data_IF_084210724319
#
_entry.id   IF_084210724319
#
_cell.length_a   1.000
_cell.length_b   1.000
_cell.length_c   1.000
_cell.angle_alpha   90.00
_cell.angle_beta   90.00
_cell.angle_gamma   90.00
#
_symmetry.space_group_name_H-M   'P 1'
#
loop_
_entity.id
_entity.type
_entity.pdbx_description
1 polymer ?
#
# COMPACT_ATOMS: atom_id res chain seq x y z
N UNK A 1 -62.85 5.67 -40.69
CA UNK A 1 -61.94 6.49 -39.95
C UNK A 1 -61.22 6.27 -39.20
N UNK A 2 -61.77 5.82 -38.01
CA UNK A 2 -60.20 5.31 -37.07
C UNK A 2 -59.40 4.10 -37.66
N UNK A 3 -59.36 3.28 -38.86
CA UNK A 3 -58.63 2.48 -39.28
C UNK A 3 -57.78 3.88 -40.14
N UNK A 4 -58.13 4.59 -40.82
CA UNK A 4 -57.31 5.64 -41.49
C UNK A 4 -56.49 6.39 -40.91
N UNK A 5 -56.80 6.92 -39.57
CA UNK A 5 -55.80 7.81 -38.97
C UNK A 5 -54.69 7.01 -38.46
N UNK A 6 -55.29 5.42 -37.69
CA UNK A 6 -54.23 4.71 -37.03
C UNK A 6 -53.04 4.59 -38.13
N UNK A 7 -53.67 4.13 -39.27
CA UNK A 7 -52.16 3.82 -40.71
C UNK A 7 -51.37 5.62 -40.80
N UNK A 8 -52.14 6.55 -40.61
CA UNK A 8 -51.55 7.54 -40.89
C UNK A 8 -50.46 8.01 -39.75
N UNK A 9 -50.77 8.12 -38.79
CA UNK A 9 -50.02 7.99 -37.33
C UNK A 9 -48.75 7.09 -37.52
N UNK A 10 -49.27 5.79 -37.68
CA UNK A 10 -48.02 4.54 -37.53
C UNK A 10 -47.33 4.83 -39.22
N UNK A 11 -47.86 5.30 -39.90
CA UNK A 11 -46.90 5.60 -40.75
C UNK A 11 -45.71 6.56 -40.80
N UNK A 12 -45.91 7.33 -40.07
CA UNK A 12 -45.22 8.90 -39.43
C UNK A 12 -44.32 8.59 -38.19
N UNK A 13 -44.30 7.54 -37.48
CA UNK A 13 -43.40 7.19 -36.20
C UNK A 13 -42.38 6.07 -36.75
N UNK A 14 -41.36 6.03 -36.17
CA UNK A 14 -40.15 4.96 -35.98
C UNK A 14 -41.04 3.76 -35.43
N UNK A 15 -40.41 2.27 -36.35
CA UNK A 15 -41.21 1.00 -35.90
C UNK A 15 -40.72 0.53 -34.74
N UNK A 16 -39.55 1.18 -33.95
CA UNK A 16 -39.00 0.50 -32.61
C UNK A 16 -39.89 1.47 -31.65
N UNK A 17 -39.88 3.16 -31.82
CA UNK A 17 -40.84 3.44 -30.71
C UNK A 17 -42.46 2.99 -31.16
N UNK A 18 -42.74 2.94 -32.13
CA UNK A 18 -43.93 2.07 -32.43
C UNK A 18 -44.54 0.73 -31.69
N UNK A 19 -43.28 0.01 -30.96
CA UNK A 19 -43.39 -0.92 -30.07
C UNK A 19 -43.27 -0.44 -28.84
N UNK A 20 -42.19 0.32 -28.33
CA UNK A 20 -41.51 0.78 -27.13
C UNK A 20 -42.98 1.45 -26.40
N UNK A 21 -44.18 2.54 -27.09
CA UNK A 21 -44.66 3.41 -26.29
C UNK A 21 -46.23 3.30 -26.72
N UNK A 22 -46.90 1.99 -26.96
CA UNK A 22 -48.07 1.93 -27.01
C UNK A 22 -48.85 2.67 -26.89
N UNK A 23 -49.29 3.31 -25.26
CA UNK A 23 -49.95 4.08 -24.39
C UNK A 23 -49.78 5.45 -25.21
N UNK A 24 -48.63 5.92 -25.54
CA UNK A 24 -48.61 7.35 -26.47
C UNK A 24 -49.55 6.82 -28.09
N UNK A 25 -49.40 6.07 -28.64
CA UNK A 25 -50.06 6.09 -29.69
C UNK A 25 -51.56 5.45 -29.67
N UNK A 26 -51.93 5.17 -28.49
CA UNK A 26 -53.18 4.78 -28.13
C UNK A 26 -54.12 5.98 -27.61
N UNK A 27 -53.30 7.58 -27.21
CA UNK A 27 -53.62 8.50 -26.54
C UNK A 27 -53.84 9.42 -27.74
N UNK A 28 -52.72 9.31 -28.78
CA UNK A 28 -52.81 10.26 -30.15
C UNK A 28 -54.13 10.00 -31.05
N UNK A 29 -54.70 8.32 -31.27
CA UNK A 29 -55.38 8.04 -32.00
C UNK A 29 -56.83 8.57 -31.28
N UNK A 30 -56.96 8.26 -29.97
CA UNK A 30 -57.96 8.69 -29.12
C UNK A 30 -58.06 10.03 -29.46
N UNK A 31 -57.36 10.79 -29.37
CA UNK A 31 -57.28 12.34 -29.25
C UNK A 31 -57.97 12.92 -30.97
N UNK A 32 -57.65 11.93 -31.90
CA UNK A 32 -58.06 12.39 -33.44
C UNK A 32 -59.39 11.85 -33.53
N UNK A 33 -59.43 10.44 -33.25
CA UNK A 33 -61.28 10.26 -32.95
C UNK A 33 -62.46 10.98 -32.10
N UNK A 34 -61.97 11.59 -30.72
CA UNK A 34 -62.95 12.20 -30.58
C UNK A 34 -62.96 13.65 -31.04
N UNK A 35 -62.19 14.52 -31.69
CA UNK A 35 -62.42 15.31 -32.74
C UNK A 35 -63.11 15.34 -33.81
N UNK A 36 -62.98 14.16 -34.03
CA UNK A 36 -63.91 13.68 -35.57
C UNK A 36 -65.36 13.41 -35.19
N UNK A 37 -65.44 12.99 -33.57
CA UNK A 37 -66.64 12.22 -33.53
C UNK A 37 -67.61 13.40 -32.53
N UNK A 38 -66.79 14.24 -32.23
CA UNK A 38 -67.79 15.54 -31.74
C UNK A 38 -68.68 16.06 -32.55
N UNK A 39 -68.88 16.34 -33.88
CA UNK A 39 -70.24 16.46 -34.37
C UNK A 39 -71.02 15.58 -34.51
N UNK A 40 -70.89 14.47 -33.80
CA UNK A 40 -71.70 13.33 -33.81
C UNK A 40 -72.33 13.26 -32.48
N UNK A 41 -71.88 13.91 -31.54
CA UNK A 41 -72.00 14.19 -30.07
C UNK A 41 -71.89 12.94 -29.51
N UNK A 42 -71.05 11.95 -30.12
CA UNK A 42 -70.13 10.86 -29.68
C UNK A 42 -68.80 10.99 -28.81
N UNK A 43 -68.80 10.38 -27.20
CA UNK A 43 -67.64 10.32 -26.85
C UNK A 43 -66.64 9.31 -26.80
N UNK A 44 -65.43 9.44 -27.15
CA UNK A 44 -64.62 8.22 -27.24
C UNK A 44 -63.53 8.16 -25.93
N UNK A 45 -64.18 6.64 -25.43
CA UNK A 45 -63.42 7.32 -23.98
C UNK A 45 -61.88 5.97 -23.98
N UNK A 46 -62.14 5.28 -25.20
CA UNK A 46 -60.57 4.44 -25.00
C UNK A 46 -59.99 3.81 -26.51
N UNK A 47 -59.09 3.60 -26.68
CA UNK A 47 -58.66 2.98 -28.01
C UNK A 47 -57.79 2.09 -27.56
N UNK A 48 -57.79 0.81 -27.90
CA UNK A 48 -56.78 0.12 -27.68
C UNK A 48 -56.05 -0.54 -28.71
N UNK A 49 -54.79 -0.86 -28.92
CA UNK A 49 -54.15 -1.53 -30.57
C UNK A 49 -53.91 -2.72 -29.79
N UNK A 50 -54.31 -4.03 -30.86
CA UNK A 50 -54.85 -5.24 -29.96
C UNK A 50 -53.42 -6.00 -30.72
N UNK A 51 -52.73 -6.12 -31.81
CA UNK A 51 -51.86 -6.22 -32.75
C UNK A 51 -51.09 -5.83 -33.76
N UNK A 52 -49.58 -5.53 -33.51
CA UNK A 52 -49.09 -4.93 -34.63
C UNK A 52 -48.07 -5.97 -34.98
N UNK A 53 -48.40 -6.74 -36.28
CA UNK A 53 -47.26 -7.86 -36.82
C UNK A 53 -46.49 -7.36 -37.99
N UNK A 54 -45.29 -6.91 -37.40
CA UNK A 54 -44.42 -6.53 -38.84
C UNK A 54 -44.40 -7.96 -39.69
N UNK A 55 -44.05 -7.58 -40.71
CA UNK A 55 -43.31 -8.85 -41.79
C UNK A 55 -42.31 -9.03 -41.60
N UNK A 56 -42.03 -10.64 -41.89
CA UNK A 56 -40.04 -11.28 -41.37
C UNK A 56 -39.58 -10.21 -41.88
N UNK A 57 -39.23 -9.99 -43.06
CA UNK A 57 -38.21 -8.88 -43.72
C UNK A 57 -37.54 -8.00 -42.83
N UNK A 58 -38.47 -7.17 -41.96
CA UNK A 58 -38.04 -6.06 -41.28
C UNK A 58 -37.99 -6.98 -39.76
N UNK A 59 -38.72 -7.72 -39.55
CA UNK A 59 -38.13 -8.35 -38.17
C UNK A 59 -36.36 -8.91 -38.02
N UNK A 60 -36.19 -9.70 -39.49
CA UNK A 60 -34.88 -9.91 -39.25
C UNK A 60 -33.54 -9.05 -39.63
N UNK A 61 -34.04 -7.83 -40.05
CA UNK A 61 -33.46 -6.42 -40.21
C UNK A 61 -33.13 -5.74 -38.99
N UNK A 62 -33.71 -5.86 -38.40
CA UNK A 62 -34.33 -5.10 -36.54
C UNK A 62 -34.01 -6.24 -35.55
N UNK A 63 -33.22 -7.04 -35.84
CA UNK A 63 -32.87 -8.12 -34.92
C UNK A 63 -31.05 -8.54 -34.96
N UNK A 64 -31.22 -8.17 -36.42
CA UNK A 64 -29.35 -8.10 -37.00
C UNK A 64 -29.01 -6.88 -36.50
N UNK A 65 -30.15 -5.44 -36.65
CA UNK A 65 -29.43 -4.20 -36.02
C UNK A 65 -29.51 -3.94 -34.61
N UNK A 66 -30.49 -4.39 -33.58
CA UNK A 66 -30.02 -5.16 -32.29
C UNK A 66 -28.71 -5.78 -32.04
N UNK A 67 -29.21 -7.09 -32.10
CA UNK A 67 -27.68 -7.61 -32.52
C UNK A 67 -26.38 -6.91 -32.22
N UNK A 68 -26.32 -6.07 -33.28
CA UNK A 68 -25.49 -5.32 -33.45
C UNK A 68 -25.17 -4.14 -32.58
N UNK A 69 -25.96 -3.57 -32.19
CA UNK A 69 -26.45 -2.37 -31.14
C UNK A 69 -25.66 -3.05 -29.70
N UNK A 70 -26.44 -4.30 -29.46
CA UNK A 70 -26.17 -4.60 -28.11
C UNK A 70 -24.46 -5.32 -28.02
N UNK A 71 -23.99 -5.74 -29.13
CA UNK A 71 -22.60 -6.10 -29.10
C UNK A 71 -21.72 -5.49 -29.15
N UNK A 72 -21.83 -4.13 -29.48
CA UNK A 72 -21.29 -2.70 -29.75
C UNK A 72 -21.28 -1.87 -28.17
N UNK A 73 -22.40 -2.44 -27.81
CA UNK A 73 -22.33 -1.80 -26.33
C UNK A 73 -21.66 -2.61 -25.11
N UNK A 74 -21.38 -3.78 -25.61
CA UNK A 74 -20.58 -4.87 -24.67
C UNK A 74 -19.15 -4.97 -25.23
N UNK A 75 -18.87 -4.29 -26.70
CA UNK A 75 -17.52 -4.35 -26.52
C UNK A 75 -16.90 -3.05 -26.14
N UNK A 76 -17.66 -2.27 -25.83
CA UNK A 76 -17.18 -0.77 -25.19
C UNK A 76 -17.56 -0.87 -24.00
N UNK A 77 -17.93 -1.58 -23.23
CA UNK A 77 -17.81 -1.60 -21.90
C UNK A 77 -16.74 -2.62 -21.16
N UNK A 78 -16.41 -3.59 -22.07
CA UNK A 78 -15.54 -4.48 -21.93
C UNK A 78 -14.10 -3.71 -22.16
N UNK A 79 -13.56 -3.09 -23.43
CA UNK A 79 -12.61 -2.25 -23.56
C UNK A 79 -12.34 -1.70 -22.35
N UNK A 80 -14.00 -0.72 -21.53
CA UNK A 80 -13.75 0.52 -20.81
C UNK A 80 -12.86 -0.10 -19.65
N UNK A 81 -13.98 -1.65 -18.84
CA UNK A 81 -13.52 -2.51 -17.55
C UNK A 81 -11.98 -2.47 -18.12
N UNK A 82 -11.44 -3.17 -19.19
CA UNK A 82 -10.32 -3.44 -19.15
C UNK A 82 -8.76 -2.20 -19.41
N UNK A 83 -9.39 -0.84 -19.49
CA UNK A 83 -8.51 0.17 -19.08
C UNK A 83 -8.71 0.63 -17.78
N UNK A 84 -9.66 0.47 -16.94
CA UNK A 84 -9.62 0.60 -15.55
C UNK A 84 -8.79 -0.27 -14.68
N UNK A 85 -8.99 -1.24 -15.17
CA UNK A 85 -8.52 -2.67 -14.54
C UNK A 85 -6.87 -2.46 -14.36
N UNK A 86 -6.22 -2.44 -15.76
CA UNK A 86 -5.47 -1.42 -15.92
C UNK A 86 -4.74 -0.48 -15.26
N UNK A 87 -5.57 0.39 -15.53
CA UNK A 87 -4.68 1.75 -14.75
C UNK A 87 -5.00 1.66 -13.18
N UNK A 88 -5.85 0.43 -12.36
CA UNK A 88 -5.84 0.33 -11.23
C UNK A 88 -4.91 -0.52 -10.60
N UNK A 89 -4.53 -1.34 -11.13
CA UNK A 89 -3.40 -2.20 -11.35
C UNK A 89 -2.01 -1.10 -11.01
N UNK A 90 -1.78 -0.21 -12.32
CA UNK A 90 -0.75 0.47 -12.69
C UNK A 90 -0.60 0.93 -10.92
N UNK A 91 -1.97 1.66 -10.58
CA UNK A 91 -1.90 2.64 -9.29
C UNK A 91 -1.51 2.25 -7.85
N UNK A 92 -2.01 0.81 -7.93
CA UNK A 92 -1.55 -0.08 -6.78
C UNK A 92 -0.07 -0.35 -6.90
N UNK A 93 0.74 -1.15 -8.16
CA UNK A 93 2.24 -1.15 -7.74
C UNK A 93 2.49 -0.08 -7.85
N UNK A 94 2.10 1.46 -8.08
CA UNK A 94 3.31 2.68 -7.85
C UNK A 94 2.97 3.05 -6.68
N UNK A 95 1.91 2.22 -5.85
CA UNK A 95 1.69 2.87 -4.46
C UNK A 95 2.32 1.84 -3.64
N UNK A 96 2.54 0.79 -3.71
CA UNK A 96 3.63 -0.44 -3.12
C UNK A 96 4.75 -0.25 -3.22
N UNK A 97 5.36 0.26 -4.53
CA UNK A 97 6.46 0.74 -4.81
C UNK A 97 6.92 2.17 -3.69
N UNK A 98 6.08 2.52 -3.55
CA UNK A 98 6.08 4.34 -2.59
C UNK A 98 6.42 3.75 -1.38
N UNK A 99 5.31 2.48 -0.63
CA UNK A 99 5.12 2.40 0.46
C UNK A 99 6.59 1.64 0.89
N UNK A 100 6.86 0.52 -0.01
CA UNK A 100 7.98 0.07 0.04
C UNK A 100 9.22 0.48 0.47
N UNK A 101 9.74 2.22 -0.25
CA UNK A 101 10.61 2.83 -0.43
C UNK A 101 10.45 3.39 1.02
N UNK A 102 9.49 3.89 1.38
CA UNK A 102 9.33 5.09 2.42
C UNK A 102 9.50 4.18 3.54
N UNK A 103 9.01 2.82 3.90
CA UNK A 103 9.09 1.86 4.90
C UNK A 103 10.56 1.27 5.15
N UNK A 104 11.41 1.23 4.00
CA UNK A 104 12.81 1.10 4.08
C UNK A 104 13.61 1.89 4.40
N UNK A 105 12.86 3.44 3.91
CA UNK A 105 13.52 4.95 4.24
C UNK A 105 13.25 4.88 6.00
N UNK A 106 12.48 4.62 6.54
CA UNK A 106 12.00 4.51 8.14
C UNK A 106 12.89 3.61 8.62
N UNK A 107 12.83 2.83 8.18
CA UNK A 107 13.87 1.68 8.65
C UNK A 107 15.13 1.54 9.04
N UNK A 108 15.76 2.41 8.15
CA UNK A 108 17.26 2.75 8.35
C UNK A 108 16.89 3.80 9.13
N UNK A 109 16.24 5.52 9.34
CA UNK A 109 16.34 6.11 10.54
C UNK A 109 16.33 5.57 12.05
N UNK A 110 15.31 4.58 11.86
CA UNK A 110 15.13 4.11 13.07
C UNK A 110 16.57 2.44 13.92
N UNK A 111 17.02 2.67 12.77
CA UNK A 111 18.12 1.38 13.31
C UNK A 111 19.37 2.54 13.04
N UNK A 112 19.46 3.71 12.72
CA UNK A 112 20.24 4.58 13.21
C UNK A 112 20.47 5.18 14.31
N UNK A 113 19.25 5.67 14.73
CA UNK A 113 18.79 6.10 15.85
C UNK A 113 18.71 5.36 16.91
N UNK A 114 18.64 3.74 16.98
CA UNK A 114 18.62 2.98 17.86
C UNK A 114 20.20 2.82 18.42
N UNK A 115 20.90 2.87 16.88
CA UNK A 115 22.25 2.44 16.93
C UNK A 115 23.30 3.77 18.07
N UNK A 116 22.80 4.83 17.46
CA UNK A 116 23.08 6.69 17.89
C UNK A 116 22.45 6.15 19.96
N UNK A 117 21.73 5.76 20.02
CA UNK A 117 21.42 5.91 21.63
C UNK A 117 22.03 4.77 22.32
N UNK A 118 22.10 3.67 21.44
CA UNK A 118 22.66 2.66 22.35
C UNK A 118 24.17 2.93 22.89
N UNK A 119 25.10 3.88 21.82
CA UNK A 119 26.67 4.00 21.46
C UNK A 119 26.54 5.27 23.13
N UNK A 120 25.59 6.38 22.40
CA UNK A 120 25.20 7.43 24.06
C UNK A 120 24.91 6.67 24.97
N UNK A 121 24.29 5.63 25.35
CA UNK A 121 24.21 5.10 26.75
C UNK A 121 25.06 4.57 27.12
N UNK A 122 25.96 3.89 26.23
CA UNK A 122 27.40 3.11 26.49
C UNK A 122 28.23 4.33 27.10
N UNK A 123 28.42 4.92 26.56
CA UNK A 123 29.48 6.46 26.36
C UNK A 123 29.15 7.03 27.76
N UNK A 124 27.96 7.53 27.93
CA UNK A 124 27.11 8.26 29.54
C UNK A 124 27.49 6.96 30.56
N UNK A 125 27.16 5.68 30.52
CA UNK A 125 27.88 4.57 31.65
C UNK A 125 28.79 4.30 31.86
N UNK A 126 29.94 4.34 31.03
CA UNK A 126 31.34 4.31 31.01
C UNK A 126 31.96 5.67 31.80
N UNK A 127 31.38 7.04 31.24
CA UNK A 127 32.12 8.17 31.62
C UNK A 127 31.67 8.19 33.43
N UNK A 128 30.36 7.93 33.49
CA UNK A 128 29.89 7.91 35.50
C UNK A 128 30.48 7.01 35.42
N UNK A 129 31.00 5.22 35.14
CA UNK A 129 31.55 4.48 35.76
C UNK A 129 32.83 5.08 36.13
N UNK A 130 33.93 5.82 35.05
CA UNK A 130 35.21 6.31 35.51
C UNK A 130 35.18 7.55 36.46
N UNK A 131 34.32 8.40 36.33
CA UNK A 131 33.86 9.38 37.33
C UNK A 131 33.47 8.69 39.00
N UNK A 132 32.54 7.91 38.75
CA UNK A 132 32.80 6.93 40.50
C UNK A 132 34.07 6.78 40.85
N UNK A 133 35.05 5.85 39.85
CA UNK A 133 36.19 5.48 40.01
C UNK A 133 37.42 6.27 40.50
N UNK A 134 36.90 7.82 39.90
CA UNK A 134 37.36 8.48 40.60
C UNK A 134 37.61 9.11 41.36
N UNK A 135 36.11 9.45 42.10
CA UNK A 135 36.20 9.48 43.53
C UNK A 135 36.45 8.61 44.54
N UNK A 136 36.55 7.22 44.26
CA UNK A 136 37.05 6.42 44.95
C UNK A 136 38.37 6.14 45.12
N UNK A 137 39.16 6.76 43.81
CA UNK A 137 40.69 6.75 44.06
C UNK A 137 40.97 7.78 45.58
N UNK A 138 39.94 8.95 45.40
CA UNK A 138 40.51 10.07 46.81
C UNK A 138 40.05 9.60 48.34
N UNK A 139 39.16 8.15 47.76
CA UNK A 139 38.85 7.64 49.60
C UNK A 139 39.95 7.02 50.06
N UNK A 140 40.27 7.08 51.47
CA UNK A 140 41.64 6.40 51.80
C UNK A 140 41.65 4.40 50.86
N UNK A 141 42.28 4.57 50.93
CA UNK A 141 42.99 2.74 50.35
C UNK A 141 42.34 2.67 48.77
N UNK A 142 41.69 3.93 48.86
CA UNK A 142 41.10 3.48 46.67
C UNK A 142 42.59 3.16 46.19
N UNK A 143 43.71 3.42 46.39
CA UNK A 143 44.75 3.47 45.15
C UNK A 143 45.50 1.86 45.32
N UNK A 144 45.36 1.38 46.43
CA UNK A 144 45.53 0.40 46.55
C UNK A 144 44.66 -0.70 46.23
N UNK A 145 43.65 -0.56 46.57
CA UNK A 145 42.58 -1.19 46.13
C UNK A 145 42.40 -1.71 44.61
N UNK A 146 42.48 -0.21 43.73
CA UNK A 146 42.82 -0.31 42.16
C UNK A 146 43.83 -1.08 41.95
N UNK A 147 44.95 -1.05 42.21
CA UNK A 147 46.51 -1.71 41.97
C UNK A 147 46.05 -3.05 42.35
N UNK A 148 45.37 -3.92 43.24
CA UNK A 148 44.98 -5.29 43.03
C UNK A 148 44.09 -5.42 42.06
N UNK A 149 42.93 -4.37 41.63
CA UNK A 149 41.77 -5.02 40.77
C UNK A 149 42.18 -5.29 39.71
N UNK A 150 43.34 -4.15 39.09
CA UNK A 150 43.79 -4.17 37.43
C UNK A 150 44.91 -5.74 37.24
N UNK A 151 45.26 -5.76 38.57
CA UNK A 151 46.73 -7.11 39.11
C UNK A 151 45.38 -8.37 38.57
N UNK A 152 44.10 -8.53 39.46
CA UNK A 152 43.50 -9.69 39.01
C UNK A 152 42.73 -9.72 37.81
N UNK A 153 42.64 -8.41 37.03
CA UNK A 153 41.45 -8.59 35.63
C UNK A 153 43.03 -8.89 35.02
N UNK A 154 43.83 -7.86 34.64
CA UNK A 154 45.08 -9.17 33.71
C UNK A 154 45.16 -10.31 33.99
N UNK A 155 45.14 -10.87 35.41
CA UNK A 155 45.65 -12.40 34.97
C UNK A 155 44.16 -13.31 34.67
N UNK A 156 42.66 -12.44 34.95
CA UNK A 156 41.86 -13.40 34.76
C UNK A 156 41.52 -13.11 32.91
N UNK A 157 41.79 -12.32 32.30
CA UNK A 157 42.01 -12.30 30.81
C UNK A 157 43.37 -12.81 30.22
N UNK A 158 44.45 -13.12 31.00
CA UNK A 158 45.40 -13.88 30.75
C UNK A 158 45.21 -15.30 30.68
N UNK A 159 44.47 -15.56 31.25
CA UNK A 159 43.54 -17.13 31.43
C UNK A 159 42.87 -17.49 30.78
N UNK A 160 41.94 -16.54 30.04
CA UNK A 160 40.93 -16.80 28.76
C UNK A 160 42.27 -17.07 27.66
N UNK A 161 43.33 -16.34 27.36
CA UNK A 161 44.02 -16.32 26.31
C UNK A 161 45.07 -17.87 26.25
N UNK A 162 45.10 -17.99 27.72
CA UNK A 162 46.14 -19.36 28.08
C UNK A 162 45.33 -20.47 28.02
N UNK A 163 44.09 -20.46 28.36
CA UNK A 163 43.66 -21.72 28.25
C UNK A 163 43.10 -21.89 26.45
N UNK A 164 42.93 -21.97 26.04
CA UNK A 164 43.04 -21.92 24.29
C UNK A 164 44.15 -22.77 24.06
N UNK A 165 44.61 -23.85 23.40
CA UNK A 165 45.48 -24.53 23.26
C UNK A 165 46.46 -23.27 21.38
N UNK A 166 47.09 -22.30 22.03
CA UNK A 166 47.34 -21.07 21.57
C UNK A 166 49.01 -21.01 21.75
N UNK A 167 50.09 -21.65 20.87
CA UNK A 167 51.52 -21.43 21.28
C UNK A 167 52.11 -19.78 21.63
N UNK A 168 51.81 -19.31 22.70
CA UNK A 168 52.15 -18.18 22.71
C UNK A 168 53.56 -17.94 22.75
N UNK A 169 53.99 -17.57 21.28
CA UNK A 169 55.29 -16.69 21.19
C UNK A 169 55.68 -15.96 22.30
N UNK A 170 56.21 -16.04 23.04
CA UNK A 170 56.94 -14.59 23.82
C UNK A 170 58.32 -14.15 23.53
N UNK A 171 58.26 -13.10 23.16
CA UNK A 171 59.58 -12.48 23.13
C UNK A 171 60.46 -13.12 24.02
N UNK A 172 61.56 -14.14 24.46
CA UNK A 172 61.98 -13.97 25.70
C UNK A 172 63.08 -12.71 25.74
N UNK A 173 62.77 -11.88 25.37
CA UNK A 173 63.62 -10.59 25.99
C UNK A 173 62.58 -10.36 27.48
N UNK A 174 63.43 -10.86 28.21
CA UNK A 174 62.91 -10.80 29.87
C UNK A 174 63.56 -9.33 30.32
N UNK A 175 63.99 -8.39 29.20
CA UNK A 175 64.35 -7.08 29.65
C UNK A 175 62.82 -6.20 29.34
N UNK A 176 62.27 -6.54 28.21
CA UNK A 176 60.53 -5.66 28.14
C UNK A 176 59.96 -6.45 29.24
N UNK A 177 59.96 -7.31 30.00
CA UNK A 177 58.68 -7.90 30.97
C UNK A 177 58.94 -7.17 31.97
N UNK A 178 59.96 -7.24 32.54
CA UNK A 178 60.60 -5.93 33.72
C UNK A 178 60.25 -4.82 33.87
N UNK A 179 60.30 -3.82 32.05
CA UNK A 179 60.04 -2.58 31.98
C UNK A 179 58.63 -2.81 32.03
N UNK A 180 57.83 -3.21 31.69
CA UNK A 180 56.46 -3.28 31.38
C UNK A 180 55.51 -3.99 33.00
N UNK A 181 55.90 -4.62 33.63
CA UNK A 181 55.72 -4.73 35.07
C UNK A 181 56.04 -3.30 35.58
N UNK A 182 57.57 -2.68 35.79
CA UNK A 182 57.65 -1.67 36.33
C UNK A 182 56.70 -0.30 36.04
N UNK A 183 56.09 -0.74 34.47
CA UNK A 183 55.05 0.92 34.20
C UNK A 183 53.99 0.62 34.48
N UNK A 184 53.27 -0.73 34.93
CA UNK A 184 52.29 -1.22 35.38
C UNK A 184 51.75 -1.00 36.78
N UNK A 185 52.81 -1.34 37.61
CA UNK A 185 53.31 -1.28 39.48
C UNK A 185 53.60 0.06 39.75
N UNK A 186 53.85 0.70 38.80
CA UNK A 186 54.17 1.84 39.30
C UNK A 186 55.90 1.88 39.99
N UNK A 187 57.01 2.63 39.79
CA UNK A 187 58.24 2.64 40.54
C UNK A 187 58.43 2.38 41.80
N UNK A 188 58.12 1.77 42.49
CA UNK A 188 59.21 1.42 43.64
C UNK A 188 60.76 0.82 44.07
N UNK A 189 61.70 2.03 44.12
CA UNK A 189 62.85 1.80 44.42
C UNK A 189 64.03 2.01 43.42
N UNK A 190 64.68 2.75 43.80
CA UNK A 190 65.92 3.29 44.81
C UNK A 190 65.97 4.55 44.81
N UNK A 191 66.17 5.01 45.65
CA UNK A 191 66.97 6.22 46.74
C UNK A 191 68.32 5.45 47.31
N UNK A 192 69.79 5.80 46.22
CA UNK A 192 70.90 6.17 46.90
C UNK A 192 71.87 6.16 45.73
#
# INVERSE_FOLDING_TARGET
LAQTTMRAIIGTMDLDVTFETRDAINNKILEVLDQAAEPWGIKVNRYEIVNITPPKSILEAMEKEKKAQISKKAQISLSEGDRDAKINRSLGFKEEAINKSEGEKQKRINEAEGVAKEVESIATATAKGIELIAQSIHSQGGKDAIKLRIGQKFIKEFEKISGKKTEIVLPLNLANFRSILKSVLGNEDQKN
#
